data_IF_272350288967
#
_entry.id   IF_272350288967
#
_cell.length_a   1.000
_cell.length_b   1.000
_cell.length_c   1.000
_cell.angle_alpha   90.00
_cell.angle_beta   90.00
_cell.angle_gamma   90.00
#
_symmetry.space_group_name_H-M   'P 1'
#
loop_
_entity.id
_entity.type
_entity.pdbx_description
1 polymer ?
#
# COMPACT_ATOMS: atom_id res chain seq x y z
N UNK A 1 9.13 -16.99 -18.23
CA UNK A 1 9.02 -17.21 -16.56
C UNK A 1 8.59 -18.26 -16.40
N UNK A 2 10.30 -19.35 -15.31
CA UNK A 2 10.14 -20.68 -15.65
C UNK A 2 9.47 -21.53 -14.45
N UNK A 3 8.33 -20.68 -13.46
CA UNK A 3 7.90 -21.07 -12.05
C UNK A 3 6.20 -21.17 -12.25
N UNK A 4 5.91 -22.02 -13.26
CA UNK A 4 4.66 -22.58 -13.18
C UNK A 4 3.20 -21.64 -12.61
N UNK A 5 3.16 -20.19 -12.82
CA UNK A 5 2.11 -19.08 -12.13
C UNK A 5 1.51 -18.83 -13.99
N UNK A 6 0.45 -19.78 -14.19
CA UNK A 6 -0.39 -19.05 -15.21
C UNK A 6 -1.06 -17.72 -14.95
N UNK A 7 -0.24 -16.71 -14.42
CA UNK A 7 -0.68 -15.35 -13.95
C UNK A 7 -0.39 -14.62 -15.22
N UNK A 8 -0.78 -14.19 -16.70
CA UNK A 8 -0.50 -13.33 -17.72
C UNK A 8 0.24 -12.28 -17.20
N UNK A 9 1.77 -11.35 -17.46
CA UNK A 9 1.83 -10.48 -17.18
C UNK A 9 1.40 -9.10 -17.30
N UNK A 10 0.07 -9.44 -17.38
CA UNK A 10 -1.01 -7.95 -16.92
C UNK A 10 -2.21 -8.22 -15.93
N UNK A 11 -1.74 -9.10 -15.39
CA UNK A 11 -2.54 -9.98 -14.02
C UNK A 11 -2.00 -10.23 -13.03
N UNK A 12 -0.39 -9.63 -13.02
CA UNK A 12 1.02 -9.85 -11.70
C UNK A 12 0.88 -8.31 -11.68
N UNK A 13 0.60 -8.29 -9.58
CA UNK A 13 0.68 -7.58 -9.19
C UNK A 13 1.99 -6.90 -9.37
N UNK A 14 2.71 -5.47 -8.51
CA UNK A 14 3.84 -5.21 -8.69
C UNK A 14 5.01 -5.91 -7.37
N UNK A 15 4.02 -6.35 -6.38
CA UNK A 15 4.38 -7.08 -5.55
C UNK A 15 4.78 -8.47 -5.83
N UNK A 16 3.91 -9.26 -6.64
CA UNK A 16 4.04 -10.28 -7.37
C UNK A 16 5.20 -10.74 -8.22
N UNK A 17 5.15 -9.61 -9.19
CA UNK A 17 6.46 -9.42 -9.64
C UNK A 17 8.00 -9.58 -9.12
N UNK A 18 8.25 -8.26 -7.43
CA UNK A 18 9.42 -8.83 -6.94
C UNK A 18 9.34 -9.70 -6.25
N UNK A 19 8.58 -10.70 -6.03
CA UNK A 19 8.29 -12.01 -5.80
C UNK A 19 8.81 -12.90 -6.63
N UNK A 20 8.59 -13.07 -7.82
CA UNK A 20 8.78 -14.16 -8.47
C UNK A 20 10.31 -13.32 -9.17
N UNK A 21 10.64 -12.50 -9.13
CA UNK A 21 12.34 -12.07 -9.30
C UNK A 21 12.91 -12.69 -8.33
N UNK A 22 12.91 -12.29 -7.03
CA UNK A 22 13.30 -12.90 -6.41
C UNK A 22 13.15 -14.31 -5.95
N UNK A 23 12.47 -15.13 -6.01
CA UNK A 23 11.95 -16.73 -6.42
C UNK A 23 13.77 -17.08 -7.79
N UNK A 24 13.81 -16.26 -8.54
CA UNK A 24 14.15 -16.47 -9.81
C UNK A 24 15.30 -16.05 -9.50
N UNK A 25 15.77 -14.98 -9.06
CA UNK A 25 17.45 -14.62 -8.20
C UNK A 25 18.08 -15.70 -7.97
N UNK A 26 17.37 -16.20 -6.85
CA UNK A 26 17.75 -17.05 -5.62
C UNK A 26 17.35 -18.40 -6.06
N UNK A 27 16.92 -19.03 -7.87
CA UNK A 27 16.54 -20.06 -7.99
C UNK A 27 15.42 -21.44 -6.84
N UNK A 28 15.15 -20.57 -6.48
CA UNK A 28 13.97 -20.97 -5.11
C UNK A 28 12.63 -21.27 -6.05
N UNK A 29 11.54 -22.36 -5.75
CA UNK A 29 10.22 -23.00 -6.07
C UNK A 29 9.49 -21.89 -5.08
N UNK A 30 8.20 -21.80 -5.49
CA UNK A 30 7.23 -20.72 -4.70
C UNK A 30 6.90 -21.77 -3.15
N UNK A 31 6.99 -23.29 -3.53
CA UNK A 31 7.03 -23.42 -2.38
C UNK A 31 7.85 -23.03 -1.10
N UNK A 32 9.19 -23.55 -1.78
CA UNK A 32 10.31 -22.97 -0.80
C UNK A 32 10.39 -21.40 -0.54
N UNK A 33 9.89 -20.62 -1.32
CA UNK A 33 9.47 -19.10 -1.04
C UNK A 33 8.30 -18.65 0.27
N UNK A 34 7.22 -19.98 0.12
CA UNK A 34 6.15 -19.78 0.89
C UNK A 34 6.91 -20.17 2.34
N UNK A 35 7.45 -21.56 2.74
CA UNK A 35 8.42 -22.00 3.39
C UNK A 35 9.02 -21.10 4.04
N UNK A 36 9.66 -20.47 3.46
CA UNK A 36 10.42 -19.26 3.78
C UNK A 36 10.25 -18.24 4.70
N UNK A 37 8.87 -17.59 4.05
CA UNK A 37 8.10 -16.57 4.28
C UNK A 37 7.13 -17.33 5.77
N UNK A 38 6.67 -18.46 5.72
CA UNK A 38 6.17 -18.71 6.64
C UNK A 38 4.46 -18.70 6.54
N UNK A 39 4.35 -18.96 5.11
CA UNK A 39 2.66 -18.72 4.75
C UNK A 39 2.17 -20.36 3.80
N UNK A 40 1.40 -20.10 3.40
CA UNK A 40 0.78 -21.50 2.67
C UNK A 40 1.61 -21.06 1.20
N UNK A 41 1.72 -22.04 0.66
CA UNK A 41 1.98 -21.97 -1.00
C UNK A 41 0.56 -21.36 -1.70
N UNK A 42 -0.46 -21.42 -1.66
CA UNK A 42 -1.83 -20.83 -2.20
C UNK A 42 -1.61 -19.25 -1.69
N UNK A 43 -1.86 -19.37 -0.37
CA UNK A 43 -1.54 -17.18 -0.03
C UNK A 43 -0.03 -16.77 -0.52
N UNK A 44 0.77 -17.20 -0.82
CA UNK A 44 1.67 -16.26 -1.69
C UNK A 44 1.92 -16.85 -3.19
N UNK A 45 0.82 -17.76 -4.08
CA UNK A 45 0.70 -17.64 -4.93
C UNK A 45 -0.36 -16.02 -5.07
N UNK A 46 -1.22 -16.22 -4.21
CA UNK A 46 -2.24 -15.17 -4.09
C UNK A 46 -2.14 -13.80 -4.30
N UNK A 47 -0.85 -13.06 -3.22
CA UNK A 47 -0.18 -12.00 -3.12
C UNK A 47 0.63 -11.82 -4.53
N UNK A 48 0.61 -12.95 -5.51
CA UNK A 48 1.35 -12.17 -7.06
C UNK A 48 0.40 -11.50 -7.51
N UNK A 49 -0.94 -11.77 -7.71
CA UNK A 49 -2.43 -11.27 -8.85
C UNK A 49 -1.92 -9.95 -8.21
N UNK A 50 -2.60 -9.09 -8.92
CA UNK A 50 -3.37 -7.87 -8.63
C UNK A 50 -4.85 -7.81 -7.74
N UNK A 51 -5.02 -7.08 -7.21
CA UNK A 51 -6.20 -6.63 -6.34
C UNK A 51 -5.57 -7.37 -4.75
N UNK A 52 -5.26 -8.31 -4.16
CA UNK A 52 -5.00 -9.07 -3.58
C UNK A 52 -4.28 -7.93 -2.53
N UNK A 53 -5.01 -8.27 -1.08
CA UNK A 53 -4.41 -7.13 -0.42
C UNK A 53 -3.57 -8.29 0.97
N UNK A 54 -2.35 -8.57 1.09
CA UNK A 54 -1.92 -9.64 1.94
C UNK A 54 -1.96 -8.55 2.99
N UNK A 55 -1.78 -9.41 4.42
CA UNK A 55 -1.96 -8.89 5.91
C UNK A 55 -0.82 -8.35 5.66
N UNK A 56 -1.09 -7.02 6.54
CA UNK A 56 0.35 -6.78 7.78
C UNK A 56 1.58 -7.49 7.58
N UNK A 57 1.02 -8.39 8.55
CA UNK A 57 2.05 -9.39 9.05
C UNK A 57 2.59 -10.25 7.61
N UNK A 58 1.91 -10.49 6.76
CA UNK A 58 2.16 -11.09 5.41
C UNK A 58 3.43 -10.42 5.09
N UNK A 59 2.73 -8.65 4.85
CA UNK A 59 3.65 -8.37 3.98
C UNK A 59 5.10 -7.66 4.71
N UNK A 60 5.43 -7.58 6.57
CA UNK A 60 6.57 -7.52 6.55
C UNK A 60 7.39 -9.03 6.95
N UNK A 61 7.12 -10.07 7.15
CA UNK A 61 7.54 -11.86 6.58
C UNK A 61 8.29 -11.30 5.09
N UNK A 62 7.20 -10.93 4.23
CA UNK A 62 8.09 -11.15 2.64
C UNK A 62 8.86 -9.81 2.79
N UNK A 63 8.79 -8.95 3.61
CA UNK A 63 9.57 -7.64 3.16
C UNK A 63 10.94 -8.36 3.63
N UNK A 64 10.95 -8.82 4.97
CA UNK A 64 12.45 -9.94 5.24
C UNK A 64 13.25 -11.12 4.56
N UNK A 65 12.43 -11.76 4.27
CA UNK A 65 12.57 -12.55 2.71
C UNK A 65 13.29 -12.47 2.36
N UNK A 66 12.75 -10.83 1.48
CA UNK A 66 13.45 -10.31 0.29
C UNK A 66 14.36 -9.46 0.36
N UNK A 67 14.45 -8.96 1.64
CA UNK A 67 15.60 -7.77 2.42
C UNK A 67 14.95 -6.62 1.65
N UNK A 68 13.84 -6.55 1.83
CA UNK A 68 13.32 -5.33 1.81
C UNK A 68 13.27 -4.26 2.91
N UNK A 69 12.51 -2.95 2.78
CA UNK A 69 11.68 -2.79 3.84
C UNK A 69 10.41 -2.84 3.91
N UNK A 70 9.88 -3.37 4.79
CA UNK A 70 8.30 -3.70 4.74
C UNK A 70 7.45 -2.54 3.93
N UNK A 71 7.76 -0.89 4.34
CA UNK A 71 7.29 0.10 3.63
C UNK A 71 7.13 0.09 2.47
N UNK A 72 7.87 -0.20 1.63
CA UNK A 72 8.16 -0.62 0.22
C UNK A 72 7.42 -1.41 -0.26
N UNK A 73 6.78 -2.50 0.46
CA UNK A 73 5.92 -3.58 0.04
C UNK A 73 4.47 -2.90 0.48
N UNK A 74 4.05 -2.66 1.59
CA UNK A 74 3.14 -1.50 1.76
C UNK A 74 2.64 -0.67 0.62
N UNK A 75 3.51 0.26 0.01
CA UNK A 75 3.22 1.09 -0.78
C UNK A 75 3.05 0.42 -1.97
N UNK A 76 3.30 -0.69 -2.95
CA UNK A 76 3.42 -1.22 -3.84
C UNK A 76 1.46 -1.62 -3.90
N UNK A 77 1.32 -2.27 -2.74
CA UNK A 77 0.07 -2.95 -2.82
C UNK A 77 -1.28 -1.93 -2.70
N UNK A 78 -0.52 -0.54 -1.79
CA UNK A 78 -1.69 0.06 -2.05
C UNK A 78 -1.90 1.04 -3.67
N UNK A 79 -0.82 1.17 -3.76
CA UNK A 79 -0.51 1.50 -5.52
C UNK A 79 -1.33 1.45 -6.12
N UNK A 80 -1.12 -0.27 -5.88
CA UNK A 80 -1.99 -1.16 -6.76
C UNK A 80 -3.40 -1.54 -6.61
N UNK A 81 -3.90 -1.37 -5.18
CA UNK A 81 -5.15 -1.10 -5.45
C UNK A 81 -6.09 0.29 -5.57
N UNK A 82 -4.97 1.14 -5.48
CA UNK A 82 -5.16 2.93 -5.92
C UNK A 82 -6.36 2.70 -7.47
N UNK A 83 -4.80 2.03 -8.46
CA UNK A 83 -4.92 1.96 -9.72
C UNK A 83 -5.98 1.10 -10.02
N UNK A 84 -6.10 0.18 -9.62
CA UNK A 84 -7.16 -0.99 -10.19
C UNK A 84 -8.45 -0.93 -9.18
N UNK A 85 -8.33 -0.84 -7.70
CA UNK A 85 -9.40 -0.84 -7.08
C UNK A 85 -10.69 0.48 -6.60
N UNK A 86 -10.60 1.27 -7.66
CA UNK A 86 -11.48 2.33 -7.20
C UNK A 86 -11.82 3.04 -8.87
N UNK A 87 -13.01 3.87 -8.90
CA UNK A 87 -13.15 3.81 -10.30
C UNK A 87 -11.71 5.24 -10.93
N UNK A 88 -11.35 4.83 -11.73
CA UNK A 88 -10.02 5.34 -12.49
C UNK A 88 -10.15 7.40 -11.98
N UNK A 89 -8.74 8.03 -10.75
CA UNK A 89 -8.72 9.22 -10.68
C UNK A 89 -9.34 9.21 -9.67
N UNK A 90 -10.29 8.77 -9.43
CA UNK A 90 -11.39 8.79 -7.29
C UNK A 90 -10.16 8.80 -6.27
N UNK A 91 -9.46 8.06 -6.12
CA UNK A 91 -8.62 7.44 -5.25
C UNK A 91 -7.36 8.25 -5.49
N UNK A 92 -6.41 8.55 -6.09
CA UNK A 92 -5.87 9.33 -6.89
C UNK A 92 -5.88 10.95 -6.51
N UNK A 93 -7.35 11.46 -7.05
CA UNK A 93 -7.72 13.25 -6.36
C UNK A 93 -8.23 13.08 -4.81
N UNK A 94 -8.76 11.98 -4.04
CA UNK A 94 -8.24 12.05 -2.78
C UNK A 94 -6.59 11.97 -2.24
N UNK A 95 -6.42 11.40 -2.74
CA UNK A 95 -4.64 11.51 -1.95
C UNK A 95 -3.94 12.47 -2.29
N UNK A 96 -4.10 13.26 -3.61
CA UNK A 96 -3.62 14.41 -3.94
C UNK A 96 -4.19 15.61 -3.13
N UNK A 97 -5.25 15.41 -2.87
CA UNK A 97 -6.08 16.59 -1.74
C UNK A 97 -5.69 16.76 -0.77
N UNK A 98 -5.41 15.58 0.04
CA UNK A 98 -4.63 15.28 1.34
C UNK A 98 -3.08 15.63 1.41
N UNK A 99 -2.29 15.23 0.26
CA UNK A 99 -1.21 15.59 0.16
C UNK A 99 -1.08 17.40 -0.41
N UNK A 100 -1.54 17.94 -0.66
CA UNK A 100 -1.99 19.37 -0.86
C UNK A 100 -2.40 20.12 0.38
N UNK A 101 -3.71 19.73 1.30
CA UNK A 101 -3.80 20.10 2.71
C UNK A 101 -2.86 19.83 3.99
N UNK A 102 -1.98 18.61 3.44
CA UNK A 102 -0.88 18.84 4.12
C UNK A 102 0.07 19.76 4.22
N UNK A 103 0.52 20.19 2.82
CA UNK A 103 1.76 21.14 2.29
C UNK A 103 1.13 22.83 2.77
N UNK A 104 -0.73 23.16 2.50
CA UNK A 104 -0.69 23.96 3.26
C UNK A 104 -1.48 24.22 4.58
N UNK A 105 -1.13 23.34 5.48
CA UNK A 105 -1.27 23.05 6.91
C UNK A 105 0.23 23.30 7.33
N UNK A 106 1.58 22.53 6.92
CA UNK A 106 2.48 23.08 7.34
C UNK A 106 3.02 24.07 6.81
N UNK A 107 2.63 25.07 5.51
CA UNK A 107 2.99 26.19 5.44
C UNK A 107 2.50 27.30 6.38
N UNK A 108 1.10 26.97 7.04
CA UNK A 108 0.47 27.93 7.97
C UNK A 108 0.83 27.80 9.34
N UNK A 109 1.11 26.69 9.70
CA UNK A 109 1.67 26.29 11.02
C UNK A 109 3.39 26.50 11.00
N UNK A 110 4.32 26.86 10.10
CA UNK A 110 5.74 27.18 10.18
C UNK A 110 5.84 28.13 10.94
N UNK A 111 4.98 29.22 11.01
CA UNK A 111 5.62 30.66 11.80
C UNK A 111 5.50 30.05 13.45
N UNK A 112 4.71 29.23 13.46
CA UNK A 112 4.22 29.22 15.47
C UNK A 112 5.80 28.73 15.62
N UNK A 113 6.15 28.94 17.29
CA UNK A 113 6.61 28.30 18.01
C UNK A 113 6.66 27.30 17.83
N UNK A 114 8.32 26.70 17.79
CA UNK A 114 8.06 25.19 18.21
C UNK A 114 7.83 24.56 18.91
N UNK A 115 7.38 25.02 20.10
CA UNK A 115 6.63 24.40 20.83
C UNK A 115 4.73 24.39 20.92
N UNK A 116 4.58 25.19 19.91
CA UNK A 116 3.01 25.38 19.56
C UNK A 116 2.69 24.62 18.30
N UNK A 117 3.81 24.32 17.44
CA UNK A 117 3.69 23.98 16.49
C UNK A 117 3.45 22.50 16.52
N UNK A 118 2.04 22.17 16.01
CA UNK A 118 1.31 20.50 15.75
C UNK A 118 2.65 19.54 15.10
N UNK A 119 2.19 18.43 16.00
CA UNK A 119 3.42 17.38 15.18
C UNK A 119 2.90 16.87 13.83
N UNK A 120 3.66 16.11 13.22
CA UNK A 120 3.47 15.57 11.68
C UNK A 120 2.17 14.82 12.18
N UNK A 121 1.72 14.09 12.62
CA UNK A 121 0.46 13.35 13.23
C UNK A 121 -0.65 13.94 13.23
N UNK A 122 -0.34 15.40 13.84
CA UNK A 122 -1.69 16.07 14.21
C UNK A 122 -2.13 17.05 12.97
N UNK A 123 -1.09 17.04 11.70
CA UNK A 123 -0.95 17.88 10.43
C UNK A 123 -1.60 16.97 9.67
N UNK A 124 -1.25 16.11 9.62
CA UNK A 124 -1.80 14.42 8.64
C UNK A 124 -3.34 14.11 8.72
N UNK A 125 -3.71 13.89 10.10
CA UNK A 125 -5.12 13.93 10.94
C UNK A 125 -5.72 15.12 10.81
N UNK A 126 -5.47 16.15 10.83
CA UNK A 126 -6.09 17.54 10.41
C UNK A 126 -6.47 17.30 8.81
N UNK A 127 -5.79 17.41 7.90
CA UNK A 127 -5.74 16.98 6.71
C UNK A 127 -6.41 16.18 6.05
N UNK A 128 -6.79 14.80 6.74
CA UNK A 128 -7.69 13.84 6.33
C UNK A 128 -8.92 14.43 6.84
N UNK A 129 -9.15 14.96 7.82
CA UNK A 129 -10.17 15.37 8.27
C UNK A 129 -10.98 16.13 7.69
N UNK A 130 -10.23 17.30 6.91
CA UNK A 130 -10.67 18.46 6.82
C UNK A 130 -11.17 18.07 5.10
N UNK A 131 -10.26 17.14 4.25
CA UNK A 131 -10.58 16.77 2.80
C UNK A 131 -11.88 15.51 2.94
N UNK A 132 -11.94 14.73 3.96
CA UNK A 132 -13.11 13.82 4.08
C UNK A 132 -14.27 14.53 4.35
N UNK A 133 -14.21 15.76 4.67
CA UNK A 133 -15.03 16.69 4.75
C UNK A 133 -16.05 16.96 3.56
N UNK A 134 -14.68 17.55 2.91
CA UNK A 134 -14.90 18.25 1.31
C UNK A 134 -15.63 17.12 0.33
N UNK A 135 -15.38 15.87 0.51
CA UNK A 135 -15.60 14.65 -0.09
C UNK A 135 -17.06 13.73 0.48
N UNK A 136 -17.64 14.31 1.68
CA UNK A 136 -19.00 13.76 2.22
C UNK A 136 -19.97 13.78 1.09
N UNK A 137 -19.89 14.67 0.27
CA UNK A 137 -21.24 14.83 -0.46
C UNK A 137 -21.42 14.01 -1.48
N UNK A 138 -20.40 13.36 -1.99
CA UNK A 138 -19.99 12.54 -3.02
C UNK A 138 -20.19 11.23 -2.33
N UNK A 139 -20.73 10.69 -1.34
CA UNK A 139 -21.28 9.43 -1.00
C UNK A 139 -19.95 8.55 -0.75
N UNK A 140 -18.68 9.15 -0.32
CA UNK A 140 -17.33 8.30 0.38
C UNK A 140 -18.54 7.42 1.76
N UNK A 141 -18.77 6.23 1.97
CA UNK A 141 -18.81 5.77 2.68
C UNK A 141 -17.83 5.51 3.82
N UNK A 142 -17.31 6.52 5.00
CA UNK A 142 -16.45 6.28 5.96
C UNK A 142 -16.37 5.82 6.99
N UNK A 143 -17.17 4.78 6.97
CA UNK A 143 -17.12 3.68 7.96
C UNK A 143 -15.75 3.07 7.38
N UNK A 144 -15.12 2.67 6.55
CA UNK A 144 -14.55 1.41 6.25
C UNK A 144 -12.89 1.81 5.84
N UNK A 145 -11.98 3.30 6.51
CA UNK A 145 -10.99 3.97 6.38
C UNK A 145 -10.63 3.96 7.45
N UNK A 146 -11.09 3.87 8.58
CA UNK A 146 -10.52 4.29 10.20
C UNK A 146 -10.74 3.14 11.12
N UNK A 147 -11.26 1.58 10.81
CA UNK A 147 -11.27 0.08 11.35
C UNK A 147 -10.49 -0.50 10.42
N UNK A 148 -9.38 -0.42 10.55
CA UNK A 148 -8.95 -1.58 9.96
C UNK A 148 -6.79 -2.14 10.45
#
# INVERSE_FOLDING_TARGET
MKYGLQIKPENCSRLGQEILNHMEKHQISMREMARQVGITHEGLRSCCWYGVMPTEATLRKLAGVMGKPPEQLFRWVYEDKIKYGYEAGVAEALLQAIEEAIKVIRLLVNDYPPDKRPSDYEIIEQALNQTLKVFKPFGLKTKELVNQ
#
